data_IF_700368425022
#
_entry.id   IF_700368425022
#
_cell.length_a   1.000
_cell.length_b   1.000
_cell.length_c   1.000
_cell.angle_alpha   90.00
_cell.angle_beta   90.00
_cell.angle_gamma   90.00
#
_symmetry.space_group_name_H-M   'P 1'
#
loop_
_entity.id
_entity.type
_entity.pdbx_description
1 polymer ?
#
# COMPACT_ATOMS: atom_id res chain seq x y z
N UNK A 1 -2.49 -18.73 -8.80
CA UNK A 1 -1.11 -17.92 -7.88
C UNK A 1 -2.43 -16.24 -7.70
N UNK A 2 -2.97 -16.64 -6.47
CA UNK A 2 -3.99 -15.60 -6.12
C UNK A 2 -3.15 -14.86 -5.33
N UNK A 3 -3.80 -13.30 -6.48
CA UNK A 3 -3.24 -11.97 -6.35
C UNK A 3 -4.45 -11.57 -4.99
N UNK A 4 -4.26 -11.39 -3.62
CA UNK A 4 -5.13 -10.93 -2.91
C UNK A 4 -4.88 -9.23 -3.18
N UNK A 5 -5.63 -8.59 -3.84
CA UNK A 5 -5.97 -7.04 -4.09
C UNK A 5 -6.45 -6.71 -3.18
N UNK A 6 -5.97 -6.82 -1.96
CA UNK A 6 -6.11 -5.51 -0.65
C UNK A 6 -5.74 -3.99 -1.71
N UNK A 7 -5.79 -3.96 -2.58
CA UNK A 7 -5.48 -2.46 -3.27
C UNK A 7 -6.53 -1.46 -2.97
N UNK A 8 -6.39 -0.45 -1.79
CA UNK A 8 -6.42 0.61 -1.50
C UNK A 8 -6.21 1.76 -2.45
N UNK A 9 -6.98 1.67 -3.31
CA UNK A 9 -6.45 3.34 -4.22
C UNK A 9 -7.03 4.45 -3.55
N UNK A 10 -5.67 5.48 -3.43
CA UNK A 10 -5.53 6.65 -2.65
C UNK A 10 -6.08 7.52 -4.03
N UNK A 11 -6.30 8.82 -3.68
CA UNK A 11 -6.48 9.60 -4.83
C UNK A 11 -6.04 10.82 -3.92
N UNK A 12 -5.21 11.36 -4.71
CA UNK A 12 -4.62 12.66 -3.92
C UNK A 12 -4.82 14.13 -4.02
N UNK A 13 -6.48 14.08 -4.50
CA UNK A 13 -6.92 15.05 -5.20
C UNK A 13 -7.37 16.04 -3.51
N UNK A 14 -7.06 15.57 -2.82
CA UNK A 14 -7.19 17.64 -1.65
C UNK A 14 -5.80 17.63 -0.75
N UNK A 15 -5.30 19.06 -0.52
CA UNK A 15 -4.32 19.44 0.32
C UNK A 15 -4.82 19.59 1.81
N UNK A 16 -4.83 18.88 2.65
CA UNK A 16 -5.56 19.36 3.85
C UNK A 16 -4.27 18.86 5.20
N UNK A 17 -3.98 20.31 5.55
CA UNK A 17 -2.89 20.08 6.76
C UNK A 17 -2.38 18.50 7.05
N UNK A 18 -1.55 17.99 6.80
CA UNK A 18 -0.64 16.68 7.14
C UNK A 18 0.65 17.73 7.48
N UNK A 19 1.21 17.01 8.85
CA UNK A 19 2.83 18.49 8.73
C UNK A 19 3.66 17.95 7.44
N UNK A 20 3.94 18.76 6.75
CA UNK A 20 4.81 18.78 5.28
C UNK A 20 6.23 17.86 6.11
N UNK A 21 6.20 16.62 6.10
CA UNK A 21 7.57 16.26 6.28
C UNK A 21 8.07 16.71 5.32
N UNK A 22 9.51 17.03 6.31
CA UNK A 22 10.64 17.71 5.93
C UNK A 22 11.09 16.62 5.23
N UNK A 23 11.21 17.12 3.96
CA UNK A 23 11.17 15.63 3.04
C UNK A 23 12.37 15.77 2.63
N UNK A 24 13.30 14.75 3.11
CA UNK A 24 14.72 14.81 2.25
C UNK A 24 14.15 14.20 0.96
N UNK A 25 13.25 14.70 -0.38
CA UNK A 25 13.50 14.71 -1.37
C UNK A 25 15.15 14.74 -1.61
N UNK A 26 15.99 13.33 -1.44
CA UNK A 26 17.05 13.22 -2.39
C UNK A 26 17.38 14.05 -3.16
N UNK A 27 18.32 15.51 -3.54
CA UNK A 27 18.13 16.50 -4.60
C UNK A 27 19.26 15.29 -5.47
N UNK A 28 20.25 14.57 -5.25
CA UNK A 28 21.49 13.59 -5.25
C UNK A 28 21.28 12.55 -5.25
N UNK A 29 21.09 11.87 -6.31
CA UNK A 29 20.85 10.09 -6.55
C UNK A 29 22.52 9.72 -5.95
N UNK A 30 23.62 10.37 -5.95
CA UNK A 30 24.78 10.09 -5.23
C UNK A 30 24.65 9.42 -3.21
N UNK A 31 23.33 10.14 -2.99
CA UNK A 31 22.95 9.57 -1.45
C UNK A 31 22.37 8.21 -1.15
N UNK A 32 21.60 7.99 -2.51
CA UNK A 32 21.07 5.99 -2.38
C UNK A 32 22.40 5.20 -2.03
N UNK A 33 23.33 5.32 -3.00
CA UNK A 33 24.79 4.42 -2.33
C UNK A 33 25.23 4.69 -1.39
N UNK A 34 25.19 5.85 -1.02
CA UNK A 34 25.50 6.30 0.65
C UNK A 34 24.51 5.57 1.34
N UNK A 35 23.35 5.45 1.06
CA UNK A 35 22.22 4.86 2.33
C UNK A 35 22.40 3.47 2.69
N UNK A 36 22.11 3.41 3.98
CA UNK A 36 22.11 2.02 4.43
C UNK A 36 21.33 1.25 3.31
N UNK A 37 20.07 1.47 2.99
CA UNK A 37 19.60 0.78 2.00
C UNK A 37 19.77 0.05 0.58
N UNK A 38 20.80 0.86 0.49
CA UNK A 38 21.75 1.01 -1.00
C UNK A 38 22.70 0.72 -0.71
N UNK A 39 23.10 -0.21 -0.03
CA UNK A 39 24.43 -1.41 0.29
C UNK A 39 23.73 -2.45 -0.13
N UNK A 40 25.10 -3.17 -0.58
CA UNK A 40 25.31 -4.73 -1.19
C UNK A 40 24.91 -5.35 0.31
N UNK A 41 23.66 -6.27 -0.04
CA UNK A 41 23.72 -7.74 1.35
C UNK A 41 25.15 -8.41 1.84
N UNK A 42 25.22 -8.47 2.41
CA UNK A 42 26.36 -9.68 2.99
C UNK A 42 25.44 -11.19 2.41
N UNK A 43 26.95 -12.17 2.28
CA UNK A 43 26.68 -13.63 1.95
C UNK A 43 25.63 -14.24 2.53
N UNK A 44 25.49 -13.95 4.17
CA UNK A 44 24.10 -14.67 4.90
C UNK A 44 23.16 -13.74 5.05
N UNK A 45 22.90 -12.63 4.62
CA UNK A 45 21.52 -11.65 4.32
C UNK A 45 21.14 -12.67 2.87
N UNK A 46 21.95 -12.71 2.01
CA UNK A 46 21.37 -13.66 0.26
C UNK A 46 21.42 -14.30 0.88
N UNK A 47 21.76 -15.29 1.51
CA UNK A 47 21.49 -17.17 1.92
C UNK A 47 19.74 -17.25 2.06
N UNK A 48 18.70 -16.27 2.94
CA UNK A 48 17.91 -16.13 3.10
C UNK A 48 16.95 -15.48 1.52
N UNK A 49 16.47 -16.48 0.88
CA UNK A 49 16.06 -16.61 -0.24
C UNK A 49 14.99 -15.42 -0.10
N UNK A 50 14.18 -15.29 1.06
CA UNK A 50 12.98 -14.04 0.88
C UNK A 50 13.40 -12.82 0.72
N UNK A 51 14.63 -12.60 1.51
CA UNK A 51 15.28 -11.27 1.72
C UNK A 51 15.60 -10.80 -0.06
N UNK A 52 16.57 -11.58 -0.60
CA UNK A 52 16.94 -11.24 -1.54
C UNK A 52 15.33 -11.23 -3.03
N UNK A 53 14.31 -12.11 -2.57
CA UNK A 53 13.30 -12.19 -3.05
C UNK A 53 12.38 -10.73 -2.87
N UNK A 54 12.37 -9.96 -1.55
CA UNK A 54 11.85 -8.74 -1.19
C UNK A 54 13.00 -7.48 -2.36
N UNK A 55 14.30 -7.87 -2.14
CA UNK A 55 15.22 -6.85 -3.46
C UNK A 55 15.01 -6.75 -4.48
N UNK A 56 14.44 -7.96 -5.10
CA UNK A 56 14.20 -8.64 -6.59
C UNK A 56 12.70 -7.54 -6.88
N UNK A 57 11.82 -7.84 -5.76
CA UNK A 57 10.57 -7.35 -6.06
C UNK A 57 10.74 -5.51 -5.70
N UNK A 58 11.92 -5.07 -5.31
CA UNK A 58 11.44 -3.59 -4.79
C UNK A 58 10.98 -3.23 -3.29
N UNK A 59 10.43 -4.76 -2.94
CA UNK A 59 10.13 -4.51 -1.26
C UNK A 59 11.12 -3.73 -0.28
N UNK A 60 12.04 -4.21 -0.57
CA UNK A 60 12.82 -3.97 0.74
C UNK A 60 13.37 -2.54 0.41
N UNK A 61 14.05 -2.01 -0.84
CA UNK A 61 14.26 -0.76 -1.17
C UNK A 61 12.73 0.36 -0.88
N UNK A 62 11.34 -0.09 -1.07
CA UNK A 62 10.06 0.69 -0.41
C UNK A 62 10.29 1.10 0.10
N UNK A 63 10.47 -0.19 1.03
CA UNK A 63 10.89 0.28 2.62
C UNK A 63 11.60 1.05 3.24
N UNK A 64 12.75 0.68 2.84
CA UNK A 64 14.06 1.06 3.42
C UNK A 64 14.08 3.06 3.46
N UNK A 65 14.03 2.94 1.87
CA UNK A 65 13.72 4.83 1.17
C UNK A 65 12.42 5.40 2.20
N UNK A 66 11.36 4.97 1.96
CA UNK A 66 9.91 5.19 3.18
C UNK A 66 10.38 5.53 4.02
N UNK A 67 11.15 4.48 4.74
CA UNK A 67 11.61 4.95 6.30
C UNK A 67 12.88 5.72 6.79
N UNK A 68 13.42 6.01 5.28
CA UNK A 68 14.80 6.81 5.28
C UNK A 68 14.10 8.70 5.35
N UNK A 69 12.68 8.60 4.23
CA UNK A 69 12.02 9.57 4.21
C UNK A 69 11.59 10.43 4.92
N UNK A 70 11.04 9.33 6.13
CA UNK A 70 9.89 9.80 7.42
C UNK A 70 10.86 9.95 8.57
N UNK A 71 11.98 9.68 8.80
CA UNK A 71 12.66 9.42 9.65
C UNK A 71 14.05 9.70 9.71
N UNK A 72 14.72 10.10 10.75
CA UNK A 72 16.35 10.25 10.90
C UNK A 72 17.17 8.95 10.88
N UNK A 73 16.36 8.04 10.81
CA UNK A 73 17.34 6.40 11.15
C UNK A 73 17.55 6.18 10.27
N UNK A 74 18.73 5.32 10.57
CA UNK A 74 19.69 5.29 9.42
C UNK A 74 20.04 3.31 9.21
N UNK A 75 18.70 2.75 9.49
CA UNK A 75 18.74 1.09 9.36
C UNK A 75 18.09 0.58 8.68
N UNK A 76 18.65 -0.50 7.84
CA UNK A 76 17.86 -1.42 6.80
C UNK A 76 16.54 -1.35 7.09
N UNK A 77 15.35 -2.00 6.64
CA UNK A 77 14.31 -3.08 6.94
C UNK A 77 14.64 -4.28 7.12
N UNK A 78 13.82 -4.91 8.40
CA UNK A 78 14.00 -6.10 8.38
C UNK A 78 12.87 -7.07 7.81
N UNK A 79 13.20 -7.61 6.82
CA UNK A 79 12.62 -8.46 5.90
C UNK A 79 11.89 -9.34 6.57
N UNK A 80 13.23 -10.33 7.49
CA UNK A 80 12.90 -11.57 8.42
C UNK A 80 12.31 -11.40 10.00
N UNK A 81 11.95 -10.60 10.27
CA UNK A 81 11.29 -9.81 11.44
C UNK A 81 9.68 -9.83 10.93
N UNK A 82 9.57 -8.91 9.43
CA UNK A 82 8.03 -8.80 9.14
C UNK A 82 7.17 -10.36 9.07
N UNK A 83 8.32 -11.51 8.47
CA UNK A 83 8.26 -12.77 8.12
C UNK A 83 7.65 -13.42 9.24
N UNK A 84 8.66 -13.43 10.31
CA UNK A 84 8.00 -13.81 11.65
C UNK A 84 6.90 -13.18 12.12
N UNK A 85 6.78 -12.16 12.21
CA UNK A 85 5.55 -11.63 12.88
C UNK A 85 4.42 -11.53 12.08
N UNK A 86 4.28 -12.26 11.30
CA UNK A 86 3.37 -12.11 10.19
C UNK A 86 2.49 -13.13 10.49
N UNK A 87 1.43 -13.61 9.45
CA UNK A 87 0.59 -14.43 9.93
C UNK A 87 1.10 -15.58 9.62
N UNK A 88 1.03 -16.79 9.69
CA UNK A 88 0.90 -18.27 9.83
C UNK A 88 0.13 -19.07 8.81
N UNK A 89 -1.22 -18.31 8.90
CA UNK A 89 -2.18 -19.60 7.90
C UNK A 89 -3.30 -17.92 7.28
N UNK A 90 -3.98 -18.41 6.44
CA UNK A 90 -5.17 -17.94 6.06
C UNK A 90 -6.04 -19.10 6.28
N UNK A 91 -7.08 -18.50 6.86
CA UNK A 91 -8.57 -19.59 7.13
C UNK A 91 -9.58 -19.04 6.53
N UNK A 92 -10.21 -19.74 5.85
CA UNK A 92 -11.58 -19.27 5.00
C UNK A 92 -12.98 -20.16 5.88
N UNK A 93 -13.45 -18.86 6.46
CA UNK A 93 -14.76 -19.33 6.90
C UNK A 93 -16.21 -18.85 6.36
N UNK A 94 -16.79 -19.73 6.30
CA UNK A 94 -18.32 -19.67 5.58
C UNK A 94 -18.36 -19.85 3.72
N UNK A 95 -17.18 -20.59 3.25
CA UNK A 95 -17.31 -21.46 2.20
C UNK A 95 -18.40 -21.75 1.73
N UNK A 96 -19.08 -21.50 0.53
CA UNK A 96 -20.21 -21.73 0.20
C UNK A 96 -20.40 -23.43 -0.02
N UNK A 97 -21.31 -24.12 -0.09
CA UNK A 97 -21.52 -25.81 -0.84
C UNK A 97 -21.16 -25.41 -2.30
N UNK A 98 -20.20 -26.28 -2.46
CA UNK A 98 -19.37 -26.33 -4.26
C UNK A 98 -18.28 -25.55 -4.19
N UNK A 99 -17.58 -25.19 -3.32
CA UNK A 99 -16.62 -23.86 -3.34
C UNK A 99 -15.23 -23.67 -2.67
N UNK A 100 -15.49 -25.62 -1.60
CA UNK A 100 -14.37 -25.97 -0.85
C UNK A 100 -13.50 -26.06 -1.33
N UNK A 101 -13.32 -26.82 -2.77
CA UNK A 101 -11.99 -27.32 -3.19
C UNK A 101 -11.34 -26.29 -3.56
N UNK A 102 -12.04 -24.61 -3.93
CA UNK A 102 -11.06 -23.85 -4.18
C UNK A 102 -10.67 -23.01 -3.18
N UNK A 103 -11.76 -23.04 -2.07
CA UNK A 103 -11.37 -22.10 -0.82
C UNK A 103 -10.75 -22.88 0.70
N UNK A 104 -9.91 -23.18 0.62
CA UNK A 104 -9.02 -24.42 1.53
C UNK A 104 -8.08 -23.61 2.29
N UNK A 105 -7.99 -23.33 3.99
CA UNK A 105 -7.27 -23.09 4.40
C UNK A 105 -5.72 -23.24 3.81
N UNK A 106 -4.95 -21.90 4.44
CA UNK A 106 -3.30 -22.36 3.50
C UNK A 106 -2.45 -21.62 4.91
N UNK A 107 -1.85 -22.71 5.05
CA UNK A 107 -0.41 -22.07 5.61
C UNK A 107 0.81 -21.46 5.04
N UNK A 108 1.46 -20.47 5.70
CA UNK A 108 2.21 -19.66 4.77
C UNK A 108 3.67 -19.99 6.38
N UNK A 109 4.55 -20.44 5.57
CA UNK A 109 5.27 -21.31 6.05
C UNK A 109 6.17 -19.93 6.26
N UNK A 110 7.15 -19.87 7.39
CA UNK A 110 7.20 -18.52 8.27
C UNK A 110 9.31 -18.46 8.10
N UNK A 111 9.58 -19.31 6.40
CA UNK A 111 11.07 -19.78 6.27
C UNK A 111 11.46 -18.45 5.86
N UNK A 112 12.88 -18.94 5.04
CA UNK A 112 14.22 -17.70 4.64
C UNK A 112 13.39 -18.71 2.91
N UNK A 113 12.63 -19.90 3.17
CA UNK A 113 12.48 -20.41 1.49
C UNK A 113 11.27 -19.99 0.48
N UNK A 114 10.10 -19.74 1.49
CA UNK A 114 9.09 -19.78 0.76
C UNK A 114 8.73 -18.39 0.81
N UNK A 115 8.03 -17.51 -0.54
CA UNK A 115 8.02 -16.29 -0.50
C UNK A 115 6.83 -16.08 -0.80
N UNK A 116 5.81 -17.17 -0.59
CA UNK A 116 4.65 -16.65 0.33
C UNK A 116 3.95 -15.61 1.28
N UNK A 117 5.01 -15.38 2.40
CA UNK A 117 5.25 -14.60 3.36
C UNK A 117 5.13 -12.91 2.47
N UNK A 118 6.09 -13.13 1.94
CA UNK A 118 6.45 -11.36 0.98
C UNK A 118 4.64 -11.23 0.90
N UNK A 119 3.78 -11.89 0.70
CA UNK A 119 2.28 -11.33 -0.16
C UNK A 119 2.03 -11.07 0.90
N UNK A 120 2.60 -11.17 2.47
CA UNK A 120 1.32 -10.59 3.48
C UNK A 120 2.04 -9.56 4.93
N UNK A 121 3.22 -8.99 4.00
CA UNK A 121 4.27 -7.93 4.96
C UNK A 121 3.19 -6.42 4.81
N UNK A 122 2.02 -6.25 4.41
CA UNK A 122 1.95 -5.33 4.93
C UNK A 122 0.22 -5.46 5.89
N UNK A 123 0.11 -6.44 6.53
CA UNK A 123 -0.50 -6.58 7.64
C UNK A 123 0.45 -6.79 9.06
N UNK A 124 1.53 -7.56 8.54
CA UNK A 124 2.65 -7.32 9.53
C UNK A 124 3.14 -5.98 9.77
N UNK A 125 3.43 -5.02 9.04
CA UNK A 125 3.68 -3.40 8.81
C UNK A 125 2.45 -3.18 9.70
N UNK A 126 1.03 -2.79 9.43
CA UNK A 126 0.30 -2.66 10.11
C UNK A 126 0.27 -3.01 11.61
N UNK A 127 0.47 -3.90 11.79
CA UNK A 127 -0.40 -4.80 13.18
C UNK A 127 1.25 -4.03 14.08
N UNK A 128 1.83 -4.64 13.59
CA UNK A 128 3.99 -4.38 14.46
C UNK A 128 4.74 -3.70 13.81
N UNK A 129 4.70 -2.96 12.54
CA UNK A 129 6.05 -2.35 11.97
C UNK A 129 6.98 -3.62 11.62
N UNK A 130 8.30 -2.93 11.65
CA UNK A 130 9.68 -3.70 11.32
C UNK A 130 10.89 -2.89 12.91
N UNK A 131 11.52 -4.50 13.11
CA UNK A 131 12.40 -3.80 13.93
C UNK A 131 13.52 -2.87 13.36
N UNK A 132 13.59 -1.74 14.96
CA UNK A 132 14.71 -0.22 14.49
C UNK A 132 15.99 -0.45 14.12
N UNK A 133 16.74 -1.83 13.79
CA UNK A 133 18.02 -1.74 13.67
C UNK A 133 18.93 -2.86 13.18
N UNK A 134 19.55 -2.68 12.17
CA UNK A 134 20.29 -4.47 12.15
C UNK A 134 20.99 -4.84 13.02
N UNK A 135 21.63 -4.57 14.45
CA UNK A 135 21.99 -5.28 15.21
C UNK A 135 20.97 -6.05 16.12
N UNK A 136 19.21 -5.46 16.02
CA UNK A 136 18.60 -6.10 16.75
C UNK A 136 18.13 -7.34 15.87
N UNK A 137 17.66 -7.10 14.48
CA UNK A 137 17.08 -8.26 14.24
C UNK A 137 17.84 -8.71 12.61
N UNK A 138 18.57 -9.67 12.44
CA UNK A 138 19.13 -9.38 11.18
C UNK A 138 18.80 -10.14 9.84
N UNK A 139 18.74 -9.46 8.79
CA UNK A 139 18.33 -10.37 7.77
C UNK A 139 19.11 -11.90 7.48
N UNK A 140 19.54 -12.14 8.19
CA UNK A 140 20.56 -13.29 7.90
C UNK A 140 19.74 -14.91 8.23
N UNK A 141 18.80 -14.43 9.27
CA UNK A 141 17.75 -15.55 9.36
C UNK A 141 16.29 -15.36 10.01
N UNK A 142 15.66 -15.94 9.39
CA UNK A 142 14.07 -16.30 10.38
C UNK A 142 14.29 -16.57 11.95
N UNK A 143 13.91 -15.16 12.56
CA UNK A 143 14.43 -14.62 14.03
C UNK A 143 12.90 -16.09 14.71
N UNK A 144 14.19 -16.58 15.85
CA UNK A 144 13.33 -17.69 16.57
C UNK A 144 12.35 -16.36 17.76
N UNK A 145 12.68 -15.43 18.35
CA UNK A 145 11.69 -14.36 18.94
C UNK A 145 12.53 -13.11 18.55
N UNK A 146 10.98 -13.24 17.64
CA UNK A 146 11.01 -11.52 16.91
C UNK A 146 11.06 -10.46 17.62
N UNK A 147 10.39 -10.40 19.33
CA UNK A 147 10.27 -9.02 20.57
C UNK A 147 11.48 -9.08 20.89
N UNK A 148 12.97 -9.81 20.80
CA UNK A 148 13.72 -9.37 21.60
C UNK A 148 14.88 -8.80 20.48
N UNK A 149 16.03 -8.01 20.74
CA UNK A 149 17.06 -8.30 19.89
C UNK A 149 18.39 -9.26 20.83
N UNK A 150 19.12 -9.38 19.32
CA UNK A 150 20.32 -9.92 19.65
C UNK A 150 20.81 -9.41 21.50
N UNK A 151 21.08 -8.22 21.72
CA UNK A 151 21.41 -7.90 22.79
C UNK A 151 20.39 -7.94 24.52
N UNK A 152 19.28 -8.96 24.19
CA UNK A 152 18.12 -8.64 25.08
C UNK A 152 17.08 -7.90 25.23
N UNK A 153 17.67 -6.88 24.53
CA UNK A 153 16.99 -5.31 24.74
C UNK A 153 15.30 -5.78 23.82
N UNK A 154 14.36 -5.14 24.36
CA UNK A 154 13.11 -5.01 23.10
C UNK A 154 13.37 -4.41 21.95
N UNK A 155 12.73 -5.21 21.32
CA UNK A 155 12.65 -4.69 20.09
C UNK A 155 11.67 -3.36 20.20
N UNK A 156 12.42 -2.27 19.63
CA UNK A 156 11.64 -0.90 19.00
C UNK A 156 11.24 -1.09 17.55
N UNK A 157 9.72 -0.74 16.70
CA UNK A 157 9.45 -1.09 15.67
C UNK A 157 9.28 0.57 15.16
N UNK A 158 9.21 0.58 13.87
CA UNK A 158 9.51 1.11 12.81
C UNK A 158 8.16 1.43 12.02
N UNK A 159 6.91 2.29 11.55
CA UNK A 159 6.46 2.14 10.48
C UNK A 159 5.33 0.92 11.00
N UNK A 160 4.93 0.92 12.46
CA UNK A 160 3.49 0.98 12.66
C UNK A 160 2.75 1.29 12.71
N UNK A 161 1.64 0.60 11.98
CA UNK A 161 0.13 1.23 11.65
C UNK A 161 0.26 1.47 10.10
N UNK A 162 1.58 1.45 8.97
CA UNK A 162 1.69 1.88 7.64
C UNK A 162 1.27 0.74 7.46
N UNK A 163 0.52 0.70 6.01
CA UNK A 163 0.69 -0.49 4.97
C UNK A 163 0.71 -0.15 3.64
N UNK A 164 1.04 -1.52 2.53
CA UNK A 164 1.62 -1.19 1.53
C UNK A 164 0.47 -1.33 0.29
N UNK A 165 0.01 0.20 -0.25
CA UNK A 165 -1.08 0.20 -0.65
C UNK A 165 -0.95 0.70 -2.53
N UNK A 166 -1.24 0.36 -3.59
CA UNK A 166 -1.35 0.21 -4.70
C UNK A 166 -1.96 1.06 -5.03
N UNK A 167 -1.38 2.17 -6.18
CA UNK A 167 -1.75 3.42 -6.94
C UNK A 167 -1.98 2.73 -8.41
N UNK A 168 -2.93 3.36 -9.67
CA UNK A 168 -3.19 3.04 -10.67
C UNK A 168 -3.55 4.27 -11.47
N UNK A 169 -2.62 4.45 -13.20
CA UNK A 169 -3.11 5.43 -13.69
C UNK A 169 -2.52 6.90 -13.45
N UNK A 170 -1.93 7.01 -12.52
CA UNK A 170 -1.29 9.02 -11.59
C UNK A 170 -0.56 9.28 -12.93
N UNK A 171 -0.60 10.96 -13.02
CA UNK A 171 0.20 11.18 -13.80
C UNK A 171 1.38 11.80 -13.06
N UNK A 172 2.84 12.46 -13.71
CA UNK A 172 3.85 13.07 -13.04
C UNK A 172 3.02 13.36 -11.77
N UNK A 173 2.71 14.82 -11.85
CA UNK A 173 2.39 15.71 -11.01
C UNK A 173 1.71 14.91 -9.75
N UNK A 174 1.11 13.46 -9.68
CA UNK A 174 0.36 13.01 -8.55
C UNK A 174 1.32 12.16 -7.85
N UNK A 175 2.32 11.69 -9.17
CA UNK A 175 4.08 10.66 -8.11
C UNK A 175 4.42 12.13 -7.55
N UNK A 176 4.58 13.02 -7.84
CA UNK A 176 5.76 13.91 -7.04
C UNK A 176 4.55 14.13 -5.47
N UNK A 177 3.53 14.10 -5.82
CA UNK A 177 2.40 14.22 -4.25
C UNK A 177 2.89 12.97 -3.57
N UNK A 178 2.25 12.10 -3.94
CA UNK A 178 2.63 10.89 -3.42
C UNK A 178 4.22 10.46 -3.07
N UNK A 179 5.49 10.93 -3.05
CA UNK A 179 6.84 10.86 -2.73
C UNK A 179 6.68 12.32 -1.88
N UNK A 180 6.19 13.14 -1.61
CA UNK A 180 5.88 14.22 -0.79
C UNK A 180 5.66 13.71 0.39
N UNK A 181 4.43 12.90 0.50
CA UNK A 181 3.59 12.53 1.90
C UNK A 181 3.98 11.44 2.29
N UNK A 182 4.25 10.42 1.58
CA UNK A 182 4.62 9.39 1.62
C UNK A 182 6.01 8.49 1.80
N UNK A 183 6.94 9.90 1.14
CA UNK A 183 8.60 8.97 0.92
C UNK A 183 8.65 8.27 -0.36
N UNK A 184 8.86 7.12 -0.34
CA UNK A 184 9.29 6.41 -1.74
C UNK A 184 8.43 5.85 -2.27
N UNK A 185 8.32 5.33 -3.54
CA UNK A 185 7.18 5.12 -4.46
C UNK A 185 8.03 4.10 -5.01
N UNK A 186 7.29 2.38 -5.53
CA UNK A 186 7.49 1.99 -6.57
C UNK A 186 7.47 1.63 -7.47
N UNK A 187 8.16 1.58 -8.27
CA UNK A 187 7.51 1.37 -10.08
C UNK A 187 8.13 0.85 -10.82
N UNK A 188 7.34 -0.60 -11.79
CA UNK A 188 7.92 -0.94 -12.41
C UNK A 188 9.37 -1.78 -12.01
N UNK A 189 9.83 -1.90 -10.52
CA UNK A 189 10.70 -2.43 -9.81
C UNK A 189 11.89 -1.76 -9.56
N UNK A 190 11.60 -0.55 -9.62
CA UNK A 190 12.10 0.56 -9.27
C UNK A 190 11.80 1.82 -8.09
N UNK A 191 12.77 2.28 -7.64
CA UNK A 191 11.96 3.08 -6.44
C UNK A 191 12.56 4.80 -6.94
N UNK A 192 11.68 5.30 -7.06
CA UNK A 192 11.37 6.40 -7.14
C UNK A 192 11.42 7.28 -5.82
N UNK A 193 12.79 8.16 -5.57
CA UNK A 193 12.50 8.69 -3.96
C UNK A 193 12.70 10.08 -3.74
N UNK A 194 12.78 11.43 -5.16
CA UNK A 194 12.71 11.87 -5.07
C UNK A 194 12.42 12.75 -6.84
N UNK A 195 12.75 14.38 -6.96
CA UNK A 195 13.12 14.47 -8.54
C UNK A 195 13.86 15.89 -7.91
N UNK A 196 14.49 16.17 -9.26
CA UNK A 196 15.33 17.92 -9.46
C UNK A 196 14.83 17.89 -10.88
N UNK A 197 14.33 19.21 -10.71
CA UNK A 197 14.09 20.26 -12.09
C UNK A 197 13.02 19.00 -12.67
N UNK A 198 13.40 18.68 -14.14
CA UNK A 198 12.37 17.65 -14.78
C UNK A 198 13.06 16.26 -14.80
N UNK A 199 13.73 15.91 -13.71
CA UNK A 199 14.04 14.50 -13.96
C UNK A 199 13.81 13.87 -12.07
N UNK A 200 13.37 12.48 -12.49
CA UNK A 200 13.33 11.82 -11.24
C UNK A 200 14.40 11.66 -10.56
N UNK A 201 14.64 11.22 -9.11
CA UNK A 201 15.84 10.42 -8.87
C UNK A 201 15.01 9.01 -8.24
N UNK A 202 15.84 7.99 -8.75
CA UNK A 202 15.13 6.69 -9.05
C UNK A 202 16.61 6.02 -8.15
N UNK A 203 16.27 4.95 -7.32
CA UNK A 203 17.04 3.86 -7.03
C UNK A 203 16.97 2.53 -8.18
N UNK A 204 17.80 2.35 -8.06
CA UNK A 204 17.79 0.97 -9.54
C UNK A 204 18.53 0.36 -8.91
N UNK A 205 17.85 -1.33 -8.89
CA UNK A 205 19.21 -2.51 -8.72
C UNK A 205 19.69 -3.30 -10.06
N UNK A 206 20.51 -2.17 -10.09
CA UNK A 206 21.63 -2.84 -11.30
C UNK A 206 22.34 -3.84 -11.53
N UNK A 207 22.82 -4.14 -10.05
CA UNK A 207 23.57 -5.77 -10.04
C UNK A 207 22.28 -6.84 -8.95
N UNK A 208 21.43 -6.70 -9.99
CA UNK A 208 20.48 -7.95 -8.89
C UNK A 208 21.08 -9.62 -8.76
N UNK A 209 22.32 -9.62 -8.80
CA UNK A 209 23.04 -10.76 -7.63
C UNK A 209 24.24 -10.05 -6.28
N UNK A 210 24.43 -8.45 -6.25
CA UNK A 210 24.60 -8.24 -5.57
C UNK A 210 23.47 -7.75 -4.39
N UNK A 211 21.94 -7.26 -4.60
CA UNK A 211 20.94 -6.79 -4.64
C UNK A 211 21.22 -5.27 -3.88
N UNK A 212 22.44 -4.52 -4.72
CA UNK A 212 22.74 -3.21 -4.40
C UNK A 212 21.78 -2.14 -4.77
N UNK A 213 21.51 -1.17 -4.44
CA UNK A 213 20.73 0.52 -5.21
C UNK A 213 21.68 0.79 -5.59
N UNK A 214 21.59 1.62 -7.03
CA UNK A 214 22.10 2.74 -7.31
C UNK A 214 21.40 3.51 -7.62
N UNK A 215 21.72 5.18 -7.64
CA UNK A 215 20.92 6.19 -7.86
C UNK A 215 21.05 6.28 -9.46
N UNK A 216 20.16 6.65 -10.00
CA UNK A 216 19.94 7.09 -11.29
C UNK A 216 18.77 8.35 -11.44
N UNK A 217 18.80 9.07 -12.90
CA UNK A 217 18.29 9.78 -13.15
C UNK A 217 17.72 10.07 -14.06
N UNK A 218 16.27 10.13 -14.24
CA UNK A 218 15.79 9.68 -15.05
C UNK A 218 15.00 10.99 -16.09
N UNK A 219 14.53 11.16 -16.98
CA UNK A 219 13.88 12.36 -17.48
C UNK A 219 12.49 12.26 -16.84
N UNK A 220 11.41 12.97 -16.66
CA UNK A 220 10.02 12.70 -16.41
C UNK A 220 9.42 13.45 -17.55
N UNK A 221 8.66 12.02 -18.11
CA UNK A 221 7.83 12.44 -19.07
C UNK A 221 6.13 12.50 -18.52
N UNK A 222 5.93 13.67 -19.01
CA UNK A 222 4.98 14.26 -18.39
C UNK A 222 3.29 13.63 -18.68
N UNK A 223 3.75 12.89 -20.08
CA UNK A 223 2.25 12.16 -20.40
C UNK A 223 2.41 10.81 -20.23
N UNK A 224 3.33 10.42 -19.54
CA UNK A 224 3.61 8.56 -18.80
C UNK A 224 2.26 8.73 -17.87
N UNK A 225 1.58 7.53 -17.86
CA UNK A 225 0.79 7.08 -16.80
C UNK A 225 1.36 6.41 -16.00
N UNK A 226 1.54 6.20 -14.53
CA UNK A 226 2.72 5.54 -13.50
C UNK A 226 1.53 4.85 -12.84
N UNK A 227 1.90 3.39 -12.21
CA UNK A 227 1.52 3.04 -11.21
C UNK A 227 2.20 1.90 -10.79
N UNK A 228 2.04 1.38 -9.19
CA UNK A 228 3.23 1.41 -8.52
C UNK A 228 2.20 0.82 -6.80
N UNK A 229 3.50 1.03 -6.08
CA UNK A 229 3.37 0.83 -4.67
C UNK A 229 3.79 1.70 -4.06
N UNK A 230 3.32 1.99 -2.94
CA UNK A 230 3.53 3.13 -1.89
C UNK A 230 3.63 2.46 -0.23
N UNK A 231 4.16 3.24 0.44
CA UNK A 231 3.73 2.66 1.89
C UNK A 231 2.98 3.80 2.78
N UNK A 232 2.26 3.69 3.30
CA UNK A 232 0.96 4.92 4.08
C UNK A 232 1.04 4.33 5.01
N UNK A 233 0.68 5.40 6.04
CA UNK A 233 -0.48 5.09 7.59
C UNK A 233 -1.83 5.10 7.01
N UNK A 234 -2.44 4.30 7.28
CA UNK A 234 -4.13 4.76 7.13
C UNK A 234 -4.65 5.99 8.42
N UNK A 235 -4.23 5.95 9.29
CA UNK A 235 -4.97 6.61 10.14
C UNK A 235 -4.22 8.06 9.68
N UNK A 236 -3.45 8.61 8.81
CA UNK A 236 -3.41 9.89 8.32
C UNK A 236 -4.23 10.41 6.77
N UNK A 237 -4.74 9.48 6.29
CA UNK A 237 -5.28 9.41 5.37
C UNK A 237 -6.72 10.22 6.12
N UNK A 238 -6.91 11.05 5.69
CA UNK A 238 -7.98 11.50 5.91
C UNK A 238 -9.69 10.86 5.73
N UNK A 239 -10.64 10.72 6.33
CA UNK A 239 -11.50 9.81 5.91
C UNK A 239 -12.33 10.44 4.45
N UNK A 240 -12.03 11.91 4.15
CA UNK A 240 -12.11 11.96 2.69
C UNK A 240 -11.46 11.33 1.51
N UNK A 241 -10.09 10.69 1.47
CA UNK A 241 -9.25 10.79 1.05
C UNK A 241 -8.87 8.99 0.44
N UNK A 242 -9.92 8.16 1.33
CA UNK A 242 -10.51 6.94 1.54
C UNK A 242 -11.46 7.12 0.25
N UNK A 243 -11.88 7.59 -1.18
CA UNK A 243 -12.32 7.55 -1.89
C UNK A 243 -11.67 7.28 -2.81
N UNK A 244 -11.41 5.80 -2.91
CA UNK A 244 -10.95 5.07 -4.35
C UNK A 244 -11.34 3.41 -4.37
N UNK A 245 -12.14 3.38 -3.53
CA UNK A 245 -13.11 1.87 -3.37
C UNK A 245 -13.45 1.44 -4.63
N UNK A 246 -12.40 0.74 -5.55
CA UNK A 246 -12.84 -0.47 -6.51
C UNK A 246 -13.66 0.16 -8.08
N UNK A 247 -13.62 1.22 -8.01
CA UNK A 247 -14.20 0.97 -9.27
C UNK A 247 -13.57 2.39 -10.18
N UNK A 248 -12.97 2.33 -10.95
CA UNK A 248 -12.39 3.79 -12.06
C UNK A 248 -13.59 4.46 -12.78
N UNK A 249 -13.40 5.48 -13.03
CA UNK A 249 -14.45 5.82 -13.77
C UNK A 249 -15.63 5.48 -13.67
N UNK A 250 -15.65 4.20 -14.45
CA UNK A 250 -16.82 3.52 -14.55
C UNK A 250 -17.71 3.61 -13.33
N UNK A 251 -17.12 3.39 -12.37
CA UNK A 251 -17.15 3.49 -10.87
C UNK A 251 -18.45 4.44 -10.26
N UNK A 252 -17.81 5.75 -10.63
CA UNK A 252 -18.52 7.00 -10.51
C UNK A 252 -19.75 7.30 -11.25
N UNK A 253 -19.19 6.83 -12.34
CA UNK A 253 -21.14 6.54 -13.43
C UNK A 253 -21.43 5.37 -12.94
N UNK A 254 -21.38 4.38 -12.37
CA UNK A 254 -22.23 3.43 -11.93
C UNK A 254 -22.80 3.81 -10.27
N UNK A 255 -22.49 4.27 -9.75
CA UNK A 255 -22.77 4.72 -8.46
C UNK A 255 -23.96 6.24 -8.70
N UNK A 256 -23.46 6.69 -9.54
CA UNK A 256 -24.50 8.00 -9.56
C UNK A 256 -25.83 7.16 -11.15
N UNK A 257 -25.40 6.49 -11.78
CA UNK A 257 -26.85 5.96 -12.06
C UNK A 257 -27.71 5.45 -11.08
N UNK A 258 -26.97 4.53 -10.66
CA UNK A 258 -27.86 4.17 -9.13
C UNK A 258 -28.60 4.58 -8.19
N UNK A 259 -27.82 5.84 -8.32
CA UNK A 259 -28.12 6.98 -7.12
C UNK A 259 -29.83 7.73 -8.10
N UNK A 260 -29.55 7.92 -9.64
CA UNK A 260 -30.19 8.13 -10.48
C UNK A 260 -31.55 7.22 -10.60
N UNK A 261 -31.22 6.17 -10.92
CA UNK A 261 -32.19 4.85 -10.46
C UNK A 261 -33.39 5.23 -9.32
N UNK A 262 -32.46 5.26 -8.09
CA UNK A 262 -33.27 5.49 -6.49
C UNK A 262 -34.36 6.79 -6.69
N UNK A 263 -33.47 7.60 -6.94
CA UNK A 263 -34.36 8.90 -6.85
C UNK A 263 -35.35 9.04 -8.20
N UNK A 264 -35.21 8.38 -9.23
CA UNK A 264 -36.72 8.00 -10.42
C UNK A 264 -37.39 6.77 -9.58
N UNK A 265 -36.63 6.19 -9.19
CA UNK A 265 -37.93 4.98 -8.27
C UNK A 265 -38.77 5.55 -7.01
N UNK A 266 -38.24 6.59 -6.41
CA UNK A 266 -38.80 7.04 -5.30
C UNK A 266 -39.70 8.60 -5.69
N UNK A 267 -39.23 9.30 -6.83
CA UNK A 267 -39.96 10.16 -7.60
C UNK A 267 -41.39 9.53 -7.90
N UNK A 268 -41.21 8.23 -8.69
CA UNK A 268 -42.73 7.76 -9.39
C UNK A 268 -43.29 7.22 -8.58
N UNK A 269 -42.38 6.27 -6.93
CA UNK A 269 -43.78 6.27 -6.27
C UNK A 269 -44.66 7.05 -5.33
N UNK A 270 -43.77 8.55 -5.19
CA UNK A 270 -44.90 10.16 -4.99
C UNK A 270 -45.31 10.71 -5.73
N UNK A 271 -45.88 10.05 -6.92
CA UNK A 271 -46.95 10.41 -7.95
C UNK A 271 -47.68 9.52 -7.85
N UNK A 272 -47.25 8.25 -7.88
CA UNK A 272 -48.83 7.00 -7.54
C UNK A 272 -49.34 6.96 -6.51
N UNK A 273 -48.97 7.98 -5.26
CA UNK A 273 -49.51 8.30 -3.98
C UNK A 273 -50.27 9.69 -3.95
N UNK A 274 -49.74 10.30 -4.45
CA UNK A 274 -50.71 11.89 -5.03
C UNK A 274 -52.06 11.58 -6.00
N UNK A 275 -51.88 10.72 -6.68
CA UNK A 275 -52.83 10.17 -7.78
C UNK A 275 -53.78 9.44 -6.94
N UNK A 276 -53.17 8.85 -5.85
CA UNK A 276 -54.64 7.71 -5.17
C UNK A 276 -55.10 8.73 -3.90
N UNK A 277 -54.82 9.53 -3.28
CA UNK A 277 -55.18 11.05 -2.63
C UNK A 277 -56.34 11.28 -3.52
N UNK A 278 -55.77 12.20 -4.58
CA UNK A 278 -56.97 12.69 -5.30
C UNK A 278 -57.87 12.05 -5.55
N UNK A 279 -58.17 10.72 -5.79
CA UNK A 279 -58.96 10.02 -6.14
C UNK A 279 -59.76 10.01 -5.05
N UNK A 280 -59.45 9.78 -3.57
CA UNK A 280 -60.04 9.63 -2.70
C UNK A 280 -60.67 10.80 -1.93
N UNK A 281 -60.56 11.97 -2.54
CA UNK A 281 -61.66 13.26 -2.40
C UNK A 281 -62.54 13.50 -3.28
N UNK A 282 -62.13 12.88 -4.28
CA UNK A 282 -63.28 13.40 -5.37
C UNK A 282 -64.94 12.86 -5.79
N UNK A 283 -64.80 12.08 -4.29
CA UNK A 283 -66.60 11.02 -4.82
C UNK A 283 -67.19 12.25 -3.44
N UNK A 284 -67.10 12.99 -2.78
CA UNK A 284 -67.83 13.59 -1.57
C UNK A 284 -68.72 14.50 -2.04
N UNK A 285 -69.52 14.58 -3.10
CA UNK A 285 -70.42 15.50 -3.45
C UNK A 285 -71.86 14.87 -4.50
N UNK A 286 -72.45 14.58 -4.16
CA UNK A 286 -73.89 14.72 -4.50
C UNK A 286 -74.96 13.38 -3.28
N UNK A 287 -76.10 13.70 -3.24
CA UNK A 287 -77.31 13.16 -2.47
C UNK A 287 -77.20 14.01 -0.86
N UNK A 288 -77.57 15.59 -0.49
CA UNK A 288 -78.78 15.40 -0.15
C UNK A 288 -80.04 16.39 -0.70
N UNK A 289 -81.43 15.94 -1.31
CA UNK A 289 -82.41 16.34 -1.54
C UNK A 289 -82.93 17.06 -0.54
#
# INVERSE_FOLDING_TARGET
MMRMNNAITINPKTPNTTPIITLLSTKDANEITKSVTGKILNKTEKACNNVAAAHKKGLYGLLGFTLKALSTTRFPPSITHLIRKGPSQVVYKNVPSGLQDVFQDKEIPQTCENEDALNYLSFTLQKYGFADSRECISNEAIPDDPDRCVTEKKTKTKLKGYRIGHFVDYEARDVRGLIQRFGAVLIDEQIFVGWENTKWIVAVNEDKKEYKYTGVMYGIDEFKKYSGYLVFNASYVDNNVIIGVVFGVLGIIAIALFILIIYCCCCRKKKEQEYQNAEMHGTGSESKV
#
